data_IF_006956542977
#
_entry.id   IF_006956542977
#
_cell.length_a   1.000
_cell.length_b   1.000
_cell.length_c   1.000
_cell.angle_alpha   90.00
_cell.angle_beta   90.00
_cell.angle_gamma   90.00
#
_symmetry.space_group_name_H-M   'P 1'
#
loop_
_entity.id
_entity.type
_entity.pdbx_description
1 polymer ?
#
# COMPACT_ATOMS: atom_id res chain seq x y z
N UNK A 1 13.94 16.09 -16.34
CA UNK A 1 13.07 15.73 -15.01
C UNK A 1 12.31 16.92 -14.93
N UNK A 2 11.25 17.29 -14.78
CA UNK A 2 9.97 18.46 -14.50
C UNK A 2 9.96 19.26 -13.11
N UNK A 3 10.15 18.48 -12.38
CA UNK A 3 9.95 18.37 -10.93
C UNK A 3 11.28 17.53 -9.97
N UNK A 4 12.36 17.66 -10.30
CA UNK A 4 13.51 16.88 -9.26
C UNK A 4 13.24 17.23 -7.93
N UNK A 5 12.56 18.42 -7.18
CA UNK A 5 11.83 18.60 -6.02
C UNK A 5 10.47 17.53 -5.70
N UNK A 6 10.09 17.45 -6.58
CA UNK A 6 8.92 16.30 -6.30
C UNK A 6 8.93 15.03 -6.60
N UNK A 7 10.47 14.54 -6.49
CA UNK A 7 11.11 13.15 -6.76
C UNK A 7 11.88 12.94 -5.83
N UNK A 8 11.79 11.35 -5.29
CA UNK A 8 12.46 10.77 -4.85
C UNK A 8 13.38 9.03 -5.05
N UNK A 9 14.38 8.89 -5.18
CA UNK A 9 14.91 7.51 -5.61
C UNK A 9 15.02 7.15 -4.20
N UNK A 10 14.70 5.87 -3.98
CA UNK A 10 15.57 4.63 -3.56
C UNK A 10 16.12 3.43 -3.84
N UNK A 11 17.85 2.71 -3.36
CA UNK A 11 17.48 1.62 -3.89
C UNK A 11 16.94 0.44 -2.43
N UNK A 12 16.22 -0.41 -3.35
CA UNK A 12 15.82 -1.71 -2.11
C UNK A 12 15.48 -2.57 -3.29
N UNK A 13 14.96 -2.93 -4.47
CA UNK A 13 14.84 -4.27 -4.80
C UNK A 13 15.95 -5.02 -5.41
N UNK A 14 16.86 -4.34 -5.50
CA UNK A 14 18.71 -4.76 -6.33
C UNK A 14 19.17 -5.26 -5.40
N UNK A 15 18.71 -4.53 -4.06
CA UNK A 15 20.01 -4.21 -2.84
C UNK A 15 20.21 -5.77 -2.15
N UNK A 16 21.68 -6.29 -2.44
CA UNK A 16 22.04 -7.65 -1.69
C UNK A 16 21.86 -7.66 -0.44
N UNK A 17 21.42 -8.90 0.29
CA UNK A 17 21.05 -8.67 1.59
C UNK A 17 22.19 -9.12 2.38
N UNK A 18 23.50 -9.83 1.71
CA UNK A 18 25.08 -9.95 2.29
C UNK A 18 26.13 -9.46 1.71
N UNK A 19 26.84 -9.23 2.42
CA UNK A 19 27.86 -9.02 2.14
C UNK A 19 28.13 -7.41 0.70
N UNK A 20 27.12 -6.34 2.13
CA UNK A 20 26.51 -5.19 1.45
C UNK A 20 27.79 -4.05 1.15
N UNK A 21 28.74 -4.56 2.40
CA UNK A 21 30.10 -3.36 2.33
C UNK A 21 30.75 -3.67 0.64
N UNK A 22 30.48 -4.68 0.05
CA UNK A 22 31.61 -5.19 -1.11
C UNK A 22 30.24 -4.77 -2.36
N UNK A 23 31.32 -4.56 -3.64
CA UNK A 23 30.53 -4.54 -4.68
C UNK A 23 29.51 -5.90 -5.15
N UNK A 24 28.15 -4.97 -5.58
CA UNK A 24 27.30 -5.62 -5.47
C UNK A 24 27.42 -7.28 -6.77
N UNK A 25 27.74 -8.23 -6.35
CA UNK A 25 28.19 -9.50 -7.37
C UNK A 25 27.65 -9.34 -8.59
N UNK A 26 26.03 -9.57 -8.29
CA UNK A 26 25.20 -9.97 -9.38
C UNK A 26 25.09 -8.80 -10.58
N UNK A 27 25.41 -9.25 -11.45
CA UNK A 27 25.77 -8.18 -12.83
C UNK A 27 24.64 -7.42 -13.21
N UNK A 28 23.15 -8.06 -13.26
CA UNK A 28 22.05 -7.84 -13.18
C UNK A 28 21.78 -6.45 -12.17
N UNK A 29 21.46 -6.80 -11.19
CA UNK A 29 21.58 -5.97 -9.79
C UNK A 29 22.62 -4.77 -10.47
N UNK A 30 23.78 -5.06 -10.26
CA UNK A 30 24.53 -3.51 -10.12
C UNK A 30 24.43 -2.97 -11.27
N UNK A 31 24.24 -3.20 -12.39
CA UNK A 31 23.62 -2.57 -13.70
C UNK A 31 22.69 -1.73 -13.60
N UNK A 32 21.58 -2.51 -12.92
CA UNK A 32 20.50 -1.32 -12.59
C UNK A 32 20.72 -0.85 -11.47
N UNK A 33 21.12 -0.32 -10.31
CA UNK A 33 21.82 0.49 -9.41
C UNK A 33 22.68 1.73 -9.96
N UNK A 34 24.24 1.02 -10.83
CA UNK A 34 24.57 1.95 -11.25
C UNK A 34 23.67 2.75 -12.42
N UNK A 35 23.11 2.36 -13.01
CA UNK A 35 21.93 3.26 -13.98
C UNK A 35 21.19 3.94 -12.76
N UNK A 36 20.84 4.09 -11.96
CA UNK A 36 19.87 4.36 -10.85
C UNK A 36 20.40 5.71 -10.50
N UNK A 37 21.60 5.39 -9.58
CA UNK A 37 22.74 6.34 -9.43
C UNK A 37 23.11 7.11 -10.68
N UNK A 38 23.52 6.84 -11.47
CA UNK A 38 23.74 7.90 -13.03
C UNK A 38 23.12 8.84 -13.19
N UNK A 39 21.53 8.55 -13.58
CA UNK A 39 20.45 9.11 -14.07
C UNK A 39 20.35 10.21 -12.65
N UNK A 40 20.18 9.79 -11.45
CA UNK A 40 19.12 10.59 -9.95
C UNK A 40 20.51 11.61 -10.08
N UNK A 41 21.62 11.48 -10.25
CA UNK A 41 22.97 12.40 -10.37
C UNK A 41 22.86 13.32 -11.64
N UNK A 42 22.58 12.90 -12.86
CA UNK A 42 22.31 13.61 -13.65
C UNK A 42 21.35 14.51 -14.25
N UNK A 43 20.34 14.03 -13.57
CA UNK A 43 18.75 14.71 -13.17
C UNK A 43 18.63 15.58 -11.58
N UNK A 44 19.52 15.11 -11.18
CA UNK A 44 19.40 16.32 -9.52
C UNK A 44 18.25 15.59 -8.99
N UNK A 45 17.86 14.32 -8.97
CA UNK A 45 16.98 13.52 -8.74
C UNK A 45 17.65 13.02 -7.04
N UNK A 46 16.87 13.08 -5.98
CA UNK A 46 17.44 12.51 -4.66
C UNK A 46 17.20 11.40 -4.66
N UNK A 47 18.62 10.49 -3.83
CA UNK A 47 18.39 9.44 -3.79
C UNK A 47 18.95 8.57 -2.58
N UNK A 48 17.99 7.74 -2.31
CA UNK A 48 18.96 7.12 -0.71
C UNK A 48 19.38 5.80 -1.42
N UNK A 49 20.43 5.94 -1.32
CA UNK A 49 21.55 4.70 -1.68
C UNK A 49 22.11 3.78 -0.84
N UNK A 50 22.08 2.91 -0.92
CA UNK A 50 22.61 1.57 0.11
C UNK A 50 24.22 2.27 0.78
N UNK A 51 23.77 1.93 1.77
CA UNK A 51 24.32 3.07 3.01
C UNK A 51 24.33 4.45 3.44
N UNK A 52 23.19 5.31 3.01
CA UNK A 52 22.47 6.05 3.69
C UNK A 52 21.55 5.63 4.89
N UNK A 53 21.79 6.40 5.70
CA UNK A 53 21.31 6.23 7.15
C UNK A 53 19.20 6.37 6.73
N UNK A 54 18.78 7.20 6.22
CA UNK A 54 17.61 6.87 5.12
C UNK A 54 17.07 6.01 4.64
N UNK A 55 17.72 5.58 3.94
CA UNK A 55 17.36 4.08 3.21
C UNK A 55 16.77 3.16 3.81
N UNK A 56 15.93 2.59 2.65
CA UNK A 56 14.61 1.59 3.41
C UNK A 56 13.87 1.20 2.00
N UNK A 57 13.37 0.09 2.05
CA UNK A 57 11.68 -0.05 1.05
C UNK A 57 11.12 1.21 0.72
N UNK A 58 11.01 1.48 -0.36
CA UNK A 58 10.56 2.41 -1.00
C UNK A 58 9.13 3.05 -0.45
N UNK A 59 8.21 2.31 0.12
CA UNK A 59 7.36 2.57 0.52
C UNK A 59 6.97 2.94 2.49
N UNK A 60 8.21 3.04 2.49
CA UNK A 60 8.54 3.09 4.40
C UNK A 60 9.80 4.38 4.06
N UNK A 61 10.26 4.70 3.00
CA UNK A 61 10.88 6.22 2.92
C UNK A 61 9.99 7.20 3.01
N UNK A 62 8.67 6.97 2.35
CA UNK A 62 8.54 8.09 2.17
C UNK A 62 7.98 9.16 3.57
N UNK A 63 7.16 7.78 4.00
CA UNK A 63 6.81 8.31 5.33
C UNK A 63 7.48 8.25 6.56
N UNK A 64 8.11 7.84 6.74
CA UNK A 64 9.38 7.87 7.43
C UNK A 64 10.12 9.58 7.51
N UNK A 65 10.10 9.74 6.45
CA UNK A 65 10.51 11.33 6.01
C UNK A 65 9.41 12.17 5.94
N UNK A 66 8.18 12.27 6.33
CA UNK A 66 6.92 13.10 5.87
C UNK A 66 6.92 13.56 4.96
N UNK A 67 7.60 12.87 3.83
CA UNK A 67 7.32 13.11 2.40
C UNK A 67 5.44 12.38 1.75
N UNK A 68 5.17 11.47 2.32
CA UNK A 68 3.77 11.31 2.19
C UNK A 68 2.82 11.91 2.82
N UNK A 69 1.52 12.78 2.66
CA UNK A 69 1.21 13.85 3.48
C UNK A 69 -0.03 13.76 3.03
N UNK A 70 -1.44 13.42 3.68
CA UNK A 70 -2.62 13.63 3.31
C UNK A 70 -2.93 14.61 2.31
N UNK A 71 -3.97 14.14 0.89
CA UNK A 71 -4.18 15.12 0.31
C UNK A 71 -3.29 15.23 -1.30
N UNK A 72 -2.18 14.55 -0.91
CA UNK A 72 -1.07 14.40 -1.84
C UNK A 72 -1.64 13.11 -3.33
N UNK A 73 -1.53 13.39 -3.97
CA UNK A 73 -1.18 12.10 -5.26
C UNK A 73 0.63 11.59 -5.19
N UNK A 74 0.32 10.35 -5.25
CA UNK A 74 1.43 9.45 -4.90
C UNK A 74 1.33 8.89 -6.05
N UNK A 75 2.68 8.17 -6.90
CA UNK A 75 2.91 7.48 -8.06
C UNK A 75 4.13 7.46 -8.05
N UNK A 76 4.61 5.74 -7.80
CA UNK A 76 6.03 5.33 -8.10
C UNK A 76 6.17 3.82 -8.98
N UNK A 77 6.74 3.60 -9.56
CA UNK A 77 7.22 2.59 -10.91
C UNK A 77 6.59 1.18 -9.75
N UNK A 78 6.08 0.91 -8.64
CA UNK A 78 5.84 -0.18 -7.85
C UNK A 78 4.41 -0.25 -7.18
N UNK A 79 3.81 -1.44 -7.67
CA UNK A 79 2.33 -1.78 -7.23
C UNK A 79 1.84 -1.33 -6.11
N UNK A 80 3.11 -1.58 -4.82
CA UNK A 80 2.38 -1.51 -3.53
C UNK A 80 2.61 0.13 -2.92
N UNK A 81 2.66 0.94 -3.75
CA UNK A 81 2.28 2.59 -4.12
C UNK A 81 1.22 2.78 -3.01
N UNK A 82 0.14 1.95 -3.48
CA UNK A 82 -0.94 1.98 -2.26
C UNK A 82 -1.07 2.19 -1.11
N UNK A 83 0.35 1.70 -0.27
CA UNK A 83 0.36 1.92 1.29
C UNK A 83 0.57 3.40 1.43
N UNK A 84 0.77 4.25 0.97
CA UNK A 84 0.76 5.50 0.98
C UNK A 84 -0.60 6.64 1.09
N UNK A 85 -1.85 6.08 0.72
CA UNK A 85 -3.04 5.90 0.86
C UNK A 85 -3.31 6.14 2.57
N UNK A 86 -2.67 5.08 3.46
CA UNK A 86 -3.15 5.05 4.20
C UNK A 86 -2.97 6.36 5.57
N UNK A 87 -2.21 7.64 4.99
CA UNK A 87 -2.17 9.11 5.07
C UNK A 87 -3.28 9.62 4.35
N UNK A 88 -4.51 9.33 3.91
CA UNK A 88 -5.60 9.88 2.93
C UNK A 88 -4.82 10.40 1.98
N UNK A 89 -3.61 9.87 1.03
CA UNK A 89 -3.32 10.37 -0.23
C UNK A 89 -3.74 9.41 -1.20
N UNK A 90 -3.89 9.99 -2.47
CA UNK A 90 -4.15 8.88 -3.59
C UNK A 90 -3.34 8.38 -4.13
N UNK A 91 -2.64 7.22 -3.95
CA UNK A 91 -1.56 6.58 -4.30
C UNK A 91 -1.84 5.15 -4.66
N UNK A 92 -1.03 5.50 -5.72
CA UNK A 92 -1.10 4.14 -6.88
C UNK A 92 0.12 3.55 -7.55
N UNK A 93 0.52 2.61 -8.28
CA UNK A 93 1.36 2.04 -8.71
C UNK A 93 0.96 2.48 -10.06
N UNK A 94 2.73 2.43 -11.28
CA UNK A 94 2.61 3.28 -12.48
C UNK A 94 3.35 2.62 -13.51
N UNK A 95 3.29 2.05 -14.55
CA UNK A 95 3.86 1.69 -15.40
C UNK A 95 5.35 2.84 -16.16
N UNK A 96 6.08 1.92 -16.90
CA UNK A 96 7.33 2.91 -17.37
C UNK A 96 6.81 4.30 -17.97
N UNK A 97 5.99 3.62 -18.93
CA UNK A 97 5.69 4.65 -19.67
C UNK A 97 4.79 5.96 -18.90
N UNK A 98 4.61 5.60 -18.11
CA UNK A 98 3.43 6.17 -17.39
C UNK A 98 4.16 7.36 -16.25
N UNK A 99 5.72 6.73 -15.74
CA UNK A 99 6.69 7.25 -14.81
C UNK A 99 7.10 8.66 -16.06
N UNK A 100 7.71 7.94 -17.34
CA UNK A 100 8.09 8.68 -18.06
C UNK A 100 7.43 10.29 -17.82
N UNK A 101 6.25 10.04 -18.71
CA UNK A 101 5.30 10.69 -18.51
C UNK A 101 4.74 11.95 -17.28
N UNK A 102 4.97 11.41 -15.77
CA UNK A 102 5.06 11.85 -14.92
C UNK A 102 6.75 12.84 -14.68
N UNK A 103 7.68 12.22 -14.52
CA UNK A 103 9.02 12.62 -14.77
C UNK A 103 8.78 14.09 -15.75
N UNK A 104 8.30 13.84 -17.42
CA UNK A 104 8.48 15.21 -18.24
C UNK A 104 7.54 16.04 -17.19
N UNK A 105 6.37 15.72 -17.05
CA UNK A 105 4.34 16.60 -16.94
C UNK A 105 3.88 16.73 -15.69
N UNK A 106 4.24 15.84 -14.64
CA UNK A 106 3.82 15.83 -13.55
C UNK A 106 2.12 15.45 -13.60
N UNK A 107 1.72 15.08 -14.93
CA UNK A 107 -0.08 14.65 -14.82
C UNK A 107 -0.08 13.06 -15.36
N UNK A 108 -0.80 12.71 -15.47
CA UNK A 108 -1.46 11.37 -15.76
C UNK A 108 -2.50 11.39 -16.31
N UNK A 109 -2.65 10.99 -17.77
CA UNK A 109 -4.02 10.60 -18.09
C UNK A 109 -4.81 9.32 -17.60
N UNK A 110 -5.93 9.50 -16.71
CA UNK A 110 -6.23 8.54 -16.16
C UNK A 110 -7.96 8.62 -16.48
N UNK A 111 -8.35 7.19 -16.44
CA UNK A 111 -10.32 7.19 -16.31
C UNK A 111 -10.77 7.27 -14.73
N UNK A 112 -11.81 7.79 -14.69
CA UNK A 112 -12.10 8.32 -13.32
C UNK A 112 -12.15 6.69 -12.61
N UNK A 113 -11.59 6.59 -11.36
CA UNK A 113 -12.00 5.07 -10.69
C UNK A 113 -13.16 4.95 -9.84
N UNK A 114 -13.78 3.83 -9.81
CA UNK A 114 -15.18 4.25 -9.19
C UNK A 114 -14.84 3.96 -7.77
N UNK A 115 -15.89 4.06 -6.40
CA UNK A 115 -15.37 4.09 -5.34
C UNK A 115 -15.97 2.86 -4.37
N UNK A 116 -15.36 1.83 -3.70
CA UNK A 116 -15.82 1.14 -2.81
C UNK A 116 -15.86 1.44 -1.19
N UNK A 117 -16.54 1.43 -0.62
CA UNK A 117 -16.11 1.75 1.08
C UNK A 117 -16.19 0.14 1.41
N UNK A 118 -15.15 0.29 2.25
CA UNK A 118 -14.80 -1.35 3.34
C UNK A 118 -14.79 -0.80 4.16
N UNK A 119 -16.35 -1.39 5.02
CA UNK A 119 -16.68 -1.00 6.63
C UNK A 119 -16.15 -2.12 7.20
N UNK A 120 -15.30 -1.67 8.20
CA UNK A 120 -14.93 -2.77 9.34
C UNK A 120 -15.73 -2.32 10.91
N UNK A 121 -16.36 -3.15 11.52
CA UNK A 121 -17.16 -2.82 12.52
C UNK A 121 -16.46 -3.34 13.81
N UNK A 122 -16.82 -2.23 14.67
CA UNK A 122 -16.39 -2.49 15.98
C UNK A 122 -15.04 -2.92 16.20
N UNK A 123 -14.67 -3.59 17.40
CA UNK A 123 -13.04 -3.56 17.83
C UNK A 123 -12.27 -4.76 17.55
N UNK A 124 -11.58 -4.84 17.17
CA UNK A 124 -10.48 -5.88 16.80
C UNK A 124 -10.56 -6.86 18.14
N UNK A 125 -10.38 -8.28 18.14
CA UNK A 125 -10.35 -9.20 18.95
C UNK A 125 -8.89 -9.27 19.40
N UNK A 126 -8.62 -9.39 20.60
CA UNK A 126 -7.21 -9.73 20.86
C UNK A 126 -6.72 -11.19 20.09
N UNK A 127 -5.39 -10.49 19.58
CA UNK A 127 -5.04 -11.39 18.99
C UNK A 127 -4.71 -11.24 17.56
N UNK A 128 -6.00 -10.84 17.04
CA UNK A 128 -6.43 -10.05 15.39
C UNK A 128 -5.78 -8.75 15.05
N UNK A 129 -5.32 -8.34 13.72
CA UNK A 129 -4.19 -7.26 13.82
C UNK A 129 -4.59 -6.85 12.80
N UNK A 130 -4.54 -5.82 11.83
CA UNK A 130 -4.12 -4.83 10.70
C UNK A 130 -4.22 -6.19 9.35
N UNK A 131 -3.08 -7.14 9.51
CA UNK A 131 -3.08 -7.73 8.55
C UNK A 131 -4.02 -8.78 8.59
N UNK A 132 -4.17 -9.30 9.67
CA UNK A 132 -6.10 -10.45 9.41
C UNK A 132 -7.26 -9.38 8.94
N UNK A 133 -7.22 -8.10 8.87
CA UNK A 133 -8.27 -7.12 8.14
C UNK A 133 -8.35 -7.20 6.86
N UNK A 134 -7.24 -6.88 6.73
CA UNK A 134 -6.69 -6.75 5.10
C UNK A 134 -6.89 -8.71 4.25
N UNK A 135 -6.74 -9.31 4.55
CA UNK A 135 -6.36 -10.62 4.27
C UNK A 135 -8.06 -11.40 4.17
N UNK A 136 -8.64 -11.23 5.97
CA UNK A 136 -10.47 -10.93 5.41
C UNK A 136 -11.22 -10.32 4.41
N UNK A 137 -10.87 -9.21 3.93
CA UNK A 137 -11.10 -8.18 3.10
C UNK A 137 -10.80 -8.78 1.34
N UNK A 138 -9.81 -9.56 1.23
CA UNK A 138 -9.12 -10.05 0.25
C UNK A 138 -9.76 -11.39 -0.33
N UNK A 139 -10.01 -12.40 0.88
CA UNK A 139 -11.19 -13.99 0.78
C UNK A 139 -12.42 -13.28 0.38
N UNK A 140 -12.70 -12.08 1.03
CA UNK A 140 -14.25 -11.95 0.85
C UNK A 140 -14.55 -11.38 -0.67
N UNK A 141 -13.40 -10.64 -1.30
CA UNK A 141 -13.93 -9.74 -2.54
C UNK A 141 -12.95 -10.64 -3.08
N UNK A 142 -12.35 -11.57 -3.37
CA UNK A 142 -10.97 -11.73 -4.34
C UNK A 142 -10.34 -11.28 -4.66
N UNK A 143 -9.39 -12.11 -5.22
CA UNK A 143 -8.26 -11.18 -5.86
C UNK A 143 -8.46 -9.81 -7.15
N UNK A 144 -9.67 -10.26 -7.88
CA UNK A 144 -10.05 -9.53 -8.62
C UNK A 144 -11.17 -8.20 -8.04
N UNK A 145 -11.56 -8.66 -6.65
CA UNK A 145 -12.81 -7.72 -6.28
C UNK A 145 -12.77 -6.31 -6.55
N UNK A 146 -11.35 -5.74 -5.78
CA UNK A 146 -11.27 -4.28 -6.54
C UNK A 146 -11.09 -3.96 -7.96
N UNK A 147 -11.40 -4.43 -8.86
CA UNK A 147 -10.78 -3.95 -10.09
C UNK A 147 -11.28 -2.94 -10.32
N UNK A 148 -10.56 -1.62 -10.84
CA UNK A 148 -11.34 -0.52 -11.24
C UNK A 148 -11.78 0.47 -10.18
N UNK A 149 -11.52 -0.03 -9.05
CA UNK A 149 -12.22 0.71 -7.91
C UNK A 149 -10.84 1.30 -6.81
N UNK A 150 -10.61 2.56 -6.45
CA UNK A 150 -10.54 3.07 -5.10
C UNK A 150 -11.20 2.34 -4.11
N UNK A 151 -10.26 1.36 -2.90
CA UNK A 151 -10.83 1.12 -1.74
C UNK A 151 -10.92 2.58 -1.13
N UNK A 152 -11.80 2.86 0.00
CA UNK A 152 -11.70 3.40 1.41
C UNK A 152 -12.06 2.42 2.66
N UNK A 153 -10.90 2.40 3.48
CA UNK A 153 -11.21 1.37 4.59
C UNK A 153 -11.84 2.23 5.63
N UNK A 154 -13.09 2.32 6.40
CA UNK A 154 -13.81 2.62 7.24
C UNK A 154 -14.04 2.09 8.58
N UNK A 155 -14.46 2.32 9.27
CA UNK A 155 -15.04 2.00 10.64
C UNK A 155 -14.59 2.18 11.86
N UNK A 156 -14.68 1.51 12.75
CA UNK A 156 -13.84 1.46 13.95
C UNK A 156 -12.94 0.64 14.74
N UNK A 157 -12.73 -0.62 13.88
CA UNK A 157 -11.60 -1.02 13.46
C UNK A 157 -9.71 -0.52 12.73
N UNK A 158 -10.58 0.16 11.61
CA UNK A 158 -9.63 0.52 11.18
C UNK A 158 -9.44 2.15 11.78
N UNK A 159 -9.87 3.01 12.47
CA UNK A 159 -9.68 3.99 13.36
C UNK A 159 -8.73 3.92 14.09
N UNK A 160 -9.37 2.66 15.32
CA UNK A 160 -7.98 2.24 16.14
C UNK A 160 -7.07 1.64 15.60
N UNK A 161 -6.69 1.39 14.55
CA UNK A 161 -5.48 0.80 13.85
C UNK A 161 -4.14 2.07 14.50
N UNK A 162 -2.52 1.87 14.60
CA UNK A 162 -1.73 2.68 14.59
C UNK A 162 -1.13 3.01 13.16
N UNK A 163 -0.39 3.81 12.65
CA UNK A 163 -0.23 4.17 11.56
C UNK A 163 0.20 3.27 10.28
N UNK A 164 1.58 2.58 11.15
CA UNK A 164 1.95 0.91 10.64
C UNK A 164 0.88 0.05 10.11
N UNK A 165 -0.29 0.05 11.26
CA UNK A 165 -1.57 -0.78 10.68
C UNK A 165 -2.61 -0.85 9.81
N UNK A 166 -2.26 1.13 9.54
CA UNK A 166 -3.36 1.74 7.87
C UNK A 166 -2.47 1.15 7.30
N UNK A 167 -1.01 1.25 7.36
CA UNK A 167 -0.35 1.32 5.96
C UNK A 167 -0.12 -0.33 6.00
N UNK A 168 -0.52 -1.24 6.42
CA UNK A 168 -0.19 -2.57 5.90
C UNK A 168 -1.37 -3.00 5.62
N UNK A 169 -2.50 -2.14 5.80
CA UNK A 169 -3.81 -2.60 5.28
C UNK A 169 -4.10 -1.77 3.41
N UNK A 170 -3.60 -0.85 3.39
CA UNK A 170 -3.28 0.27 2.61
C UNK A 170 -2.74 -0.61 1.44
N UNK A 171 -1.35 -1.03 1.95
CA UNK A 171 -0.37 -1.66 0.99
C UNK A 171 -0.96 -3.02 0.00
N UNK A 172 -1.94 -3.68 0.79
CA UNK A 172 -2.32 -4.63 0.19
C UNK A 172 -3.64 -4.89 -0.41
N UNK A 173 -3.85 -3.17 -0.74
CA UNK A 173 -5.18 -3.12 -1.80
C UNK A 173 -5.21 -3.64 -3.28
N UNK A 174 -3.78 -4.24 -3.50
CA UNK A 174 -3.48 -4.32 -4.77
C UNK A 174 -3.83 -6.17 -5.09
N UNK A 175 -3.33 -6.77 -3.83
CA UNK A 175 -4.22 -8.27 -3.94
C UNK A 175 -5.34 -8.13 -3.85
N UNK A 176 -5.92 -7.14 -3.29
CA UNK A 176 -7.37 -7.35 -3.97
C UNK A 176 -8.13 -6.68 -5.18
N UNK A 177 -6.64 -6.52 -6.04
CA UNK A 177 -7.13 -5.75 -7.60
C UNK A 177 -7.41 -4.41 -7.38
N UNK A 178 -7.35 -3.65 -6.73
CA UNK A 178 -7.65 -2.35 -6.08
C UNK A 178 -6.80 -1.35 -6.91
N UNK A 179 -7.20 -0.64 -7.30
CA UNK A 179 -6.41 0.71 -7.93
C UNK A 179 -5.30 1.41 -7.01
N UNK A 180 -6.06 1.89 -5.48
CA UNK A 180 -5.47 2.62 -4.47
C UNK A 180 -6.53 1.71 -3.54
N UNK A 181 -6.17 1.90 -1.94
CA UNK A 181 -6.78 2.18 -0.93
C UNK A 181 -6.42 3.28 0.00
N UNK A 182 -7.32 3.78 0.74
CA UNK A 182 -7.02 4.74 0.94
C UNK A 182 -7.85 5.02 2.50
N UNK A 183 -7.22 5.59 3.62
CA UNK A 183 -7.62 5.80 5.22
C UNK A 183 -8.05 7.62 5.11
N UNK A 184 -9.09 8.02 5.84
CA UNK A 184 -9.42 9.41 6.23
C UNK A 184 -7.90 9.90 7.06
N UNK A 185 -7.56 10.84 6.85
CA UNK A 185 -6.79 11.51 7.62
C UNK A 185 -6.95 11.59 9.11
N UNK A 186 -6.51 11.22 10.34
CA UNK A 186 -7.13 11.77 11.51
C UNK A 186 -6.09 12.24 12.71
N UNK A 187 -6.09 12.11 13.59
CA UNK A 187 -4.97 12.29 15.10
C UNK A 187 -3.98 11.32 14.73
N UNK A 188 -4.17 9.92 14.72
CA UNK A 188 -3.25 8.93 14.93
C UNK A 188 -2.55 9.33 13.35
N UNK A 189 -2.73 10.08 12.26
CA UNK A 189 -2.03 10.55 11.24
C UNK A 189 -0.93 11.67 11.51
N UNK A 190 -1.81 12.76 12.20
CA UNK A 190 -1.46 13.57 12.42
C UNK A 190 -0.06 13.64 13.53
N UNK A 191 -0.11 13.14 14.31
CA UNK A 191 0.97 12.52 15.50
C UNK A 191 2.08 12.07 14.76
N UNK A 192 1.57 11.16 13.72
CA UNK A 192 2.72 10.23 13.18
C UNK A 192 3.54 11.10 12.13
N UNK A 193 3.21 12.51 11.60
CA UNK A 193 3.74 13.15 10.73
C UNK A 193 4.53 14.45 11.67
N UNK A 194 3.73 14.91 13.04
CA UNK A 194 4.16 15.68 13.36
C UNK A 194 5.76 15.68 13.62
N UNK A 195 6.76 16.82 13.61
CA UNK A 195 8.26 16.55 13.77
C UNK A 195 9.23 15.84 12.52
N UNK A 196 8.37 15.27 11.85
CA UNK A 196 8.89 14.38 10.48
C UNK A 196 9.86 15.27 9.66
N UNK A 197 11.46 14.90 9.35
CA UNK A 197 11.85 16.11 8.08
C UNK A 197 11.41 16.92 7.40
N UNK A 198 10.44 16.53 6.36
CA UNK A 198 9.25 17.59 5.35
C UNK A 198 8.24 17.74 5.81
N UNK A 199 7.93 17.17 7.01
CA UNK A 199 6.34 17.77 7.34
C UNK A 199 6.31 19.04 7.56
N UNK A 200 5.35 19.61 7.69
CA UNK A 200 5.13 21.30 7.75
C UNK A 200 5.35 21.78 9.34
N UNK A 201 5.72 22.73 9.69
CA UNK A 201 6.27 23.04 10.68
C UNK A 201 5.47 24.61 11.39
N UNK A 202 5.50 24.62 12.46
CA UNK A 202 4.82 26.23 12.73
C UNK A 202 3.54 26.03 12.49
N UNK A 203 3.35 27.81 11.79
CA UNK A 203 2.64 28.03 11.44
C UNK A 203 1.64 27.23 10.15
N UNK A 204 2.81 26.73 9.30
CA UNK A 204 2.40 25.62 8.05
C UNK A 204 1.83 24.53 8.75
N UNK A 205 2.35 23.56 9.76
CA UNK A 205 1.88 22.70 10.24
C UNK A 205 0.22 22.81 10.92
N UNK A 206 -0.17 23.99 11.67
CA UNK A 206 -1.26 24.40 12.20
C UNK A 206 -2.50 24.49 10.64
N UNK A 207 -1.83 25.16 9.82
CA UNK A 207 -2.74 25.16 8.49
C UNK A 207 -2.77 23.94 7.65
N UNK A 208 -1.90 22.38 7.53
CA UNK A 208 -1.88 21.76 7.27
C UNK A 208 -3.02 20.97 7.81
N UNK A 209 -2.43 20.90 9.65
CA UNK A 209 -3.56 19.99 10.16
C UNK A 209 -5.01 20.33 10.26
N UNK A 210 -5.46 22.12 9.85
CA UNK A 210 -6.70 22.45 9.50
C UNK A 210 -7.47 22.12 8.32
N UNK A 211 -6.36 22.11 7.06
CA UNK A 211 -6.62 21.52 5.94
C UNK A 211 -6.84 19.95 5.89
N UNK A 212 -5.91 18.98 6.49
CA UNK A 212 -6.31 17.34 6.57
C UNK A 212 -7.67 17.22 7.20
N UNK A 213 -7.76 17.70 8.15
CA UNK A 213 -9.33 17.60 8.87
C UNK A 213 -10.22 17.06 7.97
N UNK A 214 -10.13 18.64 6.88
CA UNK A 214 -11.07 18.06 5.79
C UNK A 214 -11.15 17.20 4.71
N UNK A 215 -10.22 16.12 4.90
CA UNK A 215 -10.17 14.99 4.10
C UNK A 215 -11.04 13.65 4.06
N UNK A 216 -11.73 13.95 5.23
CA UNK A 216 -12.83 12.77 5.69
C UNK A 216 -13.90 12.45 4.34
N UNK A 217 -14.28 11.64 3.78
CA UNK A 217 -15.30 11.58 3.02
C UNK A 217 -16.54 11.63 4.18
N UNK A 218 -17.68 12.78 3.24
CA UNK A 218 -18.92 13.56 3.36
C UNK A 218 -19.61 12.84 4.57
N UNK A 219 -20.70 12.76 4.88
CA UNK A 219 -21.69 11.81 5.52
C UNK A 219 -22.47 11.10 4.70
N UNK A 220 -22.62 11.97 3.71
CA UNK A 220 -24.13 11.45 2.87
C UNK A 220 -23.18 11.32 1.40
N UNK A 221 -21.58 10.96 1.41
CA UNK A 221 -21.33 10.02 0.49
C UNK A 221 -21.37 8.72 -0.30
N UNK A 222 -21.53 9.12 -1.18
CA UNK A 222 -22.30 7.28 -2.28
C UNK A 222 -21.15 6.73 -2.93
N UNK A 223 -21.28 5.80 -2.44
CA UNK A 223 -19.71 4.52 -3.18
C UNK A 223 -20.68 3.49 -4.33
N UNK A 224 -20.07 3.35 -5.08
CA UNK A 224 -20.24 2.20 -6.02
C UNK A 224 -20.44 1.21 -5.93
N UNK A 225 -19.94 0.74 -4.78
CA UNK A 225 -19.85 -0.76 -4.14
C UNK A 225 -19.74 -0.41 -2.19
N UNK A 226 -20.23 -1.48 -1.41
CA UNK A 226 -20.21 -1.45 -0.03
C UNK A 226 -19.43 -2.77 0.29
N UNK A 227 -18.64 -3.04 1.16
CA UNK A 227 -18.54 -4.07 1.64
C UNK A 227 -18.23 -4.03 3.06
N UNK A 228 -19.44 -4.58 3.95
CA UNK A 228 -19.23 -4.64 5.47
C UNK A 228 -18.41 -5.79 5.82
N UNK A 229 -17.63 -5.67 7.05
CA UNK A 229 -17.02 -7.10 8.20
C UNK A 229 -17.01 -6.72 9.54
N UNK A 230 -17.84 -7.54 10.28
CA UNK A 230 -17.34 -7.22 11.40
C UNK A 230 -16.17 -7.98 12.69
N UNK A 231 -15.60 -7.03 13.13
CA UNK A 231 -14.50 -7.15 13.45
C UNK A 231 -14.59 -8.22 14.70
N UNK A 232 -15.81 -8.82 15.35
CA UNK A 232 -15.89 -9.46 15.93
C UNK A 232 -15.57 -11.04 15.55
N UNK A 233 -16.04 -11.38 14.33
CA UNK A 233 -15.39 -12.38 13.44
C UNK A 233 -14.09 -12.56 12.95
N UNK A 234 -13.11 -11.33 12.62
CA UNK A 234 -11.95 -11.47 12.70
C UNK A 234 -11.26 -12.22 13.89
N UNK A 235 -9.97 -13.11 13.17
CA UNK A 235 -9.09 -13.93 14.27
C UNK A 235 -8.12 -14.02 13.25
N UNK A 236 -6.94 -14.12 13.88
CA UNK A 236 -5.84 -13.94 12.99
C UNK A 236 -5.66 -14.98 11.93
N UNK A 237 -5.39 -14.65 11.26
CA UNK A 237 -5.66 -15.04 9.59
C UNK A 237 -4.36 -15.32 8.72
N UNK A 238 -4.59 -16.56 7.50
CA UNK A 238 -3.21 -16.79 7.35
C UNK A 238 -4.14 -17.27 5.84
N UNK A 239 -2.65 -17.08 4.88
CA UNK A 239 -2.88 -17.66 3.20
C UNK A 239 -2.63 -19.05 3.32
N UNK A 240 -3.31 -19.90 3.12
CA UNK A 240 -2.62 -21.59 2.92
C UNK A 240 -2.72 -21.69 1.68
N UNK A 241 -2.71 -21.41 0.48
CA UNK A 241 -2.29 -21.52 -1.05
C UNK A 241 -0.74 -20.34 -1.80
N UNK A 242 -1.14 -20.29 -2.60
CA UNK A 242 -0.27 -19.67 -3.90
C UNK A 242 -0.35 -18.18 -4.21
N UNK A 243 -1.94 -17.57 -3.95
CA UNK A 243 -2.33 -16.40 -4.08
C UNK A 243 -3.25 -15.92 -2.68
N UNK A 244 -2.66 -14.53 -2.91
CA UNK A 244 -3.76 -13.84 -1.46
C UNK A 244 -5.09 -14.44 -1.35
N UNK A 245 -6.11 -14.38 -2.14
CA UNK A 245 -7.29 -14.92 -2.03
C UNK A 245 -7.37 -16.13 -1.48
N UNK A 246 -6.58 -17.01 -1.13
CA UNK A 246 -6.32 -18.12 -0.26
C UNK A 246 -6.49 -18.00 0.63
N UNK A 247 -7.08 -17.10 1.45
CA UNK A 247 -6.92 -17.42 2.93
C UNK A 247 -7.84 -17.96 3.83
N UNK A 248 -7.59 -18.10 4.80
CA UNK A 248 -8.75 -18.89 6.19
C UNK A 248 -8.29 -17.77 7.27
N UNK A 249 -9.05 -17.94 8.15
CA UNK A 249 -8.65 -18.13 9.77
C UNK A 249 -8.02 -19.39 10.19
N UNK A 250 -7.24 -18.92 11.84
CA UNK A 250 -6.37 -20.04 11.67
C UNK A 250 -7.10 -20.93 12.38
N UNK A 251 -8.64 -21.13 12.39
CA UNK A 251 -8.98 -21.94 12.85
C UNK A 251 -10.08 -22.69 11.94
N UNK A 252 -9.70 -22.39 10.54
CA UNK A 252 -10.35 -22.68 9.30
C UNK A 252 -9.91 -24.35 9.08
N UNK A 253 -10.24 -24.88 7.77
CA UNK A 253 -9.65 -25.95 7.47
C UNK A 253 -9.48 -25.32 5.79
N UNK A 254 -8.27 -26.02 5.49
CA UNK A 254 -7.72 -25.71 3.77
C UNK A 254 -8.67 -26.51 2.85
N UNK A 255 -9.24 -25.94 1.99
CA UNK A 255 -10.59 -26.46 1.43
C UNK A 255 -10.01 -28.31 0.41
N UNK A 256 -11.05 -29.28 0.61
CA UNK A 256 -10.65 -30.53 -0.03
C UNK A 256 -11.28 -30.06 -1.76
N UNK A 257 -10.25 -30.18 -2.32
CA UNK A 257 -10.73 -30.04 -3.52
C UNK A 257 -11.32 -31.00 -4.62
N UNK A 258 -11.92 -32.03 -4.52
CA UNK A 258 -13.07 -32.60 -4.18
C UNK A 258 -14.01 -32.21 -4.19
N UNK A 259 -14.30 -31.64 -3.34
CA UNK A 259 -15.53 -30.89 -2.42
C UNK A 259 -16.11 -29.88 -3.36
N UNK A 260 -14.96 -29.05 -4.22
CA UNK A 260 -15.37 -27.71 -4.84
C UNK A 260 -16.04 -27.87 -6.06
N UNK A 261 -17.29 -27.02 -6.17
CA UNK A 261 -17.94 -27.35 -7.38
C UNK A 261 -17.32 -26.44 -8.65
N UNK A 262 -16.65 -25.44 -8.59
CA UNK A 262 -16.56 -24.93 -9.83
C UNK A 262 -14.89 -25.57 -10.26
N UNK A 263 -14.70 -25.77 -11.41
CA UNK A 263 -13.70 -26.32 -11.71
C UNK A 263 -12.21 -25.89 -11.80
N UNK A 264 -12.63 -24.61 -12.01
CA UNK A 264 -11.17 -24.05 -11.85
C UNK A 264 -11.22 -23.55 -11.03
N UNK A 265 -11.53 -23.46 -9.88
CA UNK A 265 -11.16 -23.14 -8.21
C UNK A 265 -10.63 -24.34 -7.98
N UNK A 266 -11.24 -25.32 -8.40
CA UNK A 266 -10.76 -26.84 -7.91
C UNK A 266 -9.08 -27.26 -8.50
N UNK A 267 -9.00 -27.12 -9.31
CA UNK A 267 -7.74 -26.79 -10.20
C UNK A 267 -6.69 -25.82 -9.49
N UNK A 268 -7.35 -24.92 -9.16
CA UNK A 268 -6.61 -23.98 -8.62
C UNK A 268 -5.93 -24.12 -7.44
N UNK A 269 -6.70 -24.48 -6.42
CA UNK A 269 -6.93 -25.42 -5.05
C UNK A 269 -6.10 -26.76 -5.00
N UNK A 270 -5.89 -27.33 -5.76
CA UNK A 270 -5.10 -28.67 -5.88
C UNK A 270 -3.87 -28.07 -5.94
N UNK A 271 -3.31 -27.50 -7.54
CA UNK A 271 -2.08 -26.69 -7.92
C UNK A 271 -1.67 -25.89 -6.19
N UNK A 272 -2.43 -25.34 -5.70
CA UNK A 272 -2.01 -24.69 -4.69
C UNK A 272 -1.64 -25.44 -3.75
N UNK A 273 -2.11 -26.61 -2.99
CA UNK A 273 -1.80 -27.25 -2.25
C UNK A 273 -0.49 -28.46 -2.62
N UNK A 274 -0.47 -28.85 -3.80
CA UNK A 274 1.03 -29.40 -4.36
C UNK A 274 2.24 -28.58 -4.18
N UNK A 275 1.68 -27.16 -3.99
CA UNK A 275 3.21 -26.02 -4.32
C UNK A 275 3.25 -26.29 -2.64
N UNK A 276 2.25 -25.84 -1.85
CA UNK A 276 2.65 -25.91 -0.63
C UNK A 276 3.62 -26.92 0.28
N UNK A 277 3.01 -28.32 -0.18
CA UNK A 277 3.73 -29.29 0.18
C UNK A 277 2.71 -30.37 1.38
#
# INVERSE_FOLDING_TARGET
VRRPDLTLATEDHNTPTLDIDRPIADATSRTQIETLRANAAEFGVRIHSLGDADQGIVHQVGPQLGLTQPGLTVVCGDSHTSTHGAFGALAFGIGTSEVEHVLATQTLPLAPFKTMAITVNGALPIGATAKDIILAVIAKIGTGGGQGYVLEYRGEAIRSLSMEGRMTVCNMSIEAGARAGMIAPDETTFEYLQGRPHAPEGADWDAAVEYWRTLRTDDDAQFDAEVVLEAADLEPFVTWGTNPGQGLPLSGRVPVPEEIADANERVAAERAIEYMG
#
